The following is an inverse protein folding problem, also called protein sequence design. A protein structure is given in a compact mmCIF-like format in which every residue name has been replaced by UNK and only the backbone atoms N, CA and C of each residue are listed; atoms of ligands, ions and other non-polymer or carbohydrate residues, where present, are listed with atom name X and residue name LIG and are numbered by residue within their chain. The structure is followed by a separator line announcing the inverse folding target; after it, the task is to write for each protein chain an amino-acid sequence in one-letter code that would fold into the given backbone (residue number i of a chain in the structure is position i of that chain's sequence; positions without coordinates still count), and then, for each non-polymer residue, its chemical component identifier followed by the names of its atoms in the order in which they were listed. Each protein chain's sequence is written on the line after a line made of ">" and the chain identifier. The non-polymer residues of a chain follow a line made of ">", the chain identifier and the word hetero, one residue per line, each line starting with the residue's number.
data_IF_787131675575
#
_entry.id   IF_787131675575
#
_cell.length_a   1.000
_cell.length_b   1.000
_cell.length_c   1.000
_cell.angle_alpha   90.00
_cell.angle_beta   90.00
_cell.angle_gamma   90.00
#
_symmetry.space_group_name_H-M   'P 1'
#
loop_
_entity.id
_entity.type
_entity.pdbx_description
1 polymer ?
#
# COMPACT_ATOMS: atom_id res chain seq x y z
N UNK A 1 18.17 17.54 18.31
CA UNK A 1 16.84 16.86 18.16
C UNK A 1 17.06 15.47 17.45
N UNK A 2 16.33 14.46 17.98
CA UNK A 2 16.32 13.21 17.87
C UNK A 2 16.07 12.41 16.33
N UNK A 3 17.16 12.27 15.20
CA UNK A 3 16.54 12.07 13.94
C UNK A 3 15.55 10.84 13.77
N UNK A 4 14.75 11.00 12.61
CA UNK A 4 13.34 10.51 12.59
C UNK A 4 13.97 8.68 12.18
N UNK A 5 13.80 7.78 12.45
CA UNK A 5 13.77 6.58 11.79
C UNK A 5 12.99 6.09 11.20
N UNK A 6 13.24 4.58 10.70
CA UNK A 6 12.44 4.28 9.99
C UNK A 6 11.24 3.66 10.82
N UNK A 7 11.10 2.96 11.97
CA UNK A 7 10.60 3.28 13.15
C UNK A 7 9.25 4.14 13.41
N UNK A 8 9.82 5.50 13.40
CA UNK A 8 9.35 6.62 13.96
C UNK A 8 8.58 7.16 12.76
N UNK A 9 8.82 7.17 11.63
CA UNK A 9 8.28 6.94 10.28
C UNK A 9 6.88 6.43 10.48
N UNK A 10 7.01 4.95 10.41
CA UNK A 10 5.69 4.06 10.89
C UNK A 10 4.48 3.71 11.81
N UNK A 11 5.52 4.62 12.68
CA UNK A 11 4.21 4.86 13.35
C UNK A 11 3.35 5.90 12.99
N UNK A 12 4.07 6.95 12.31
CA UNK A 12 2.97 8.52 12.42
C UNK A 12 2.05 7.70 11.40
N UNK A 13 2.98 7.06 10.38
CA UNK A 13 2.05 6.75 9.11
C UNK A 13 0.95 5.78 10.09
N UNK A 14 1.10 4.88 10.82
CA UNK A 14 -0.21 4.22 11.58
C UNK A 14 -0.79 4.44 12.04
N UNK A 15 -0.91 6.27 12.70
CA UNK A 15 -1.68 6.74 13.52
C UNK A 15 -2.37 7.64 12.54
N UNK A 16 -1.86 8.15 11.68
CA UNK A 16 -2.41 9.16 10.08
C UNK A 16 -3.30 8.25 9.76
N UNK A 17 -3.25 7.10 9.01
CA UNK A 17 -3.42 6.02 7.91
C UNK A 17 -4.83 5.68 9.15
N UNK A 18 -4.91 5.46 10.42
CA UNK A 18 -6.22 4.88 11.82
C UNK A 18 -7.25 6.28 11.63
N UNK A 19 -6.82 7.24 11.41
CA UNK A 19 -7.76 8.21 11.52
C UNK A 19 -8.57 9.34 9.87
N UNK A 20 -8.11 8.21 9.10
CA UNK A 20 -8.42 8.38 8.15
C UNK A 20 -7.79 9.55 6.97
N UNK A 21 -6.31 10.33 7.66
CA UNK A 21 -5.47 11.19 7.36
C UNK A 21 -4.38 10.61 5.94
N UNK A 22 -4.91 10.21 5.07
CA UNK A 22 -4.14 10.10 4.28
C UNK A 22 -3.61 10.44 3.32
N UNK A 23 -3.65 11.88 3.02
CA UNK A 23 -2.99 12.47 2.32
C UNK A 23 -1.97 12.58 3.16
N UNK A 24 -2.35 13.58 4.73
CA UNK A 24 -1.02 13.59 5.50
C UNK A 24 0.04 12.46 5.52
N UNK A 25 -0.85 11.21 5.69
CA UNK A 25 0.29 9.67 5.59
C UNK A 25 1.03 9.73 4.35
N UNK A 26 0.71 9.80 3.29
CA UNK A 26 0.99 10.15 2.08
C UNK A 26 2.21 11.36 1.94
N UNK A 27 2.57 12.37 2.66
CA UNK A 27 3.08 13.33 2.55
C UNK A 27 4.56 13.25 3.72
N UNK A 28 4.17 12.23 4.88
CA UNK A 28 4.97 11.40 5.65
C UNK A 28 5.44 10.68 4.88
N UNK A 29 5.42 9.15 4.20
CA UNK A 29 5.83 8.76 3.31
C UNK A 29 6.58 9.01 1.86
N UNK A 30 6.06 9.77 1.53
CA UNK A 30 7.35 11.00 0.92
C UNK A 30 8.55 11.71 1.12
N UNK A 31 8.27 11.98 2.60
CA UNK A 31 9.67 12.51 3.11
C UNK A 31 10.78 11.34 3.77
N UNK A 32 10.37 10.08 3.63
CA UNK A 32 10.85 8.75 3.80
C UNK A 32 12.33 9.17 3.35
N UNK A 33 13.80 8.83 3.51
CA UNK A 33 14.47 8.80 2.46
C UNK A 33 14.52 7.07 1.92
N UNK A 34 14.05 6.56 2.38
CA UNK A 34 14.05 4.56 2.03
C UNK A 34 12.97 3.97 3.24
N UNK A 35 11.80 4.19 2.14
CA UNK A 35 10.46 3.89 3.06
C UNK A 35 10.79 2.22 2.59
N UNK A 36 10.29 1.80 3.33
CA UNK A 36 10.21 0.02 4.09
C UNK A 36 9.14 -0.41 3.82
N UNK A 37 9.09 -1.90 3.56
CA UNK A 37 7.87 -2.60 2.70
C UNK A 37 6.51 -2.55 3.83
N UNK A 38 7.08 -2.24 4.78
CA UNK A 38 5.90 -1.64 6.09
C UNK A 38 5.18 -0.72 5.47
N UNK A 39 6.11 0.61 5.38
CA UNK A 39 5.78 1.69 5.06
C UNK A 39 4.77 1.59 3.41
N UNK A 40 5.08 0.93 2.53
CA UNK A 40 4.20 0.80 1.49
C UNK A 40 2.81 0.43 1.56
N UNK A 41 2.78 -0.98 2.35
CA UNK A 41 2.23 -1.70 2.79
C UNK A 41 1.12 -1.29 3.37
N UNK A 42 1.10 -0.45 4.57
CA UNK A 42 0.72 0.37 5.45
C UNK A 42 -0.23 1.93 4.40
N UNK A 43 0.31 2.23 3.20
CA UNK A 43 -0.66 2.71 2.86
C UNK A 43 -1.18 2.33 1.59
N UNK A 44 -0.61 1.12 0.98
CA UNK A 44 -2.01 0.54 0.17
C UNK A 44 -3.07 0.08 0.96
N UNK A 45 -2.74 -0.55 2.15
CA UNK A 45 -3.88 -1.07 3.42
C UNK A 45 -5.09 -0.14 3.61
N UNK A 46 -4.57 1.01 3.77
CA UNK A 46 -5.45 2.58 4.44
C UNK A 46 -6.02 2.99 3.07
N UNK A 47 -5.29 3.15 2.12
CA UNK A 47 -6.46 3.74 1.09
C UNK A 47 -7.28 2.68 0.49
N UNK A 48 -7.35 1.40 0.43
CA UNK A 48 -8.54 0.42 0.29
C UNK A 48 -9.63 0.22 1.37
N UNK A 49 -9.08 0.53 2.62
CA UNK A 49 -9.75 0.45 3.51
C UNK A 49 -10.84 1.84 3.59
N UNK A 50 -10.34 2.57 2.75
CA UNK A 50 -11.36 4.07 2.75
C UNK A 50 -11.80 4.45 1.26
N UNK A 51 -11.99 3.37 1.23
CA UNK A 51 -12.40 3.15 -0.43
C UNK A 51 -11.66 4.34 -1.51
N UNK A 52 -10.53 4.55 -1.49
CA UNK A 52 -9.75 4.97 -2.55
C UNK A 52 -9.10 4.24 -3.00
N UNK A 53 -9.73 3.39 -3.66
CA UNK A 53 -9.44 2.03 -4.61
C UNK A 53 -8.19 2.54 -6.05
N UNK A 54 -8.66 3.36 -6.66
CA UNK A 54 -7.54 3.91 -7.69
C UNK A 54 -6.39 4.37 -7.13
N UNK A 55 -6.00 5.16 -5.92
CA UNK A 55 -4.91 5.60 -5.19
C UNK A 55 -4.64 4.21 -4.79
N UNK A 56 -5.31 3.26 -4.09
CA UNK A 56 -4.12 2.06 -3.72
C UNK A 56 -3.60 1.12 -5.15
N UNK A 57 -4.28 1.31 -6.21
CA UNK A 57 -3.23 0.61 -7.04
C UNK A 57 -2.45 1.16 -7.57
N UNK A 58 -2.22 2.87 -7.95
CA UNK A 58 -1.40 3.68 -8.29
C UNK A 58 -0.37 3.44 -7.56
N UNK A 59 -0.77 3.26 -6.12
CA UNK A 59 0.63 3.59 -5.25
C UNK A 59 1.29 1.86 -5.43
N UNK A 60 0.11 0.72 -5.79
CA UNK A 60 0.75 -0.56 -6.05
C UNK A 60 1.87 -0.78 -7.05
N UNK A 61 1.33 -0.39 -8.15
CA UNK A 61 1.98 -0.02 -9.19
C UNK A 61 3.42 0.56 -8.89
N UNK A 62 3.55 1.77 -8.48
CA UNK A 62 4.53 2.00 -8.37
C UNK A 62 5.52 1.66 -7.25
N UNK A 63 5.10 1.02 -6.18
CA UNK A 63 5.98 0.18 -5.44
C UNK A 63 6.67 -0.80 -6.15
N UNK A 64 5.75 -1.64 -7.37
CA UNK A 64 6.26 -3.01 -7.88
C UNK A 64 7.21 -2.58 -8.76
N UNK A 65 7.41 -0.96 -9.12
CA UNK A 65 8.68 -0.33 -9.82
C UNK A 65 10.07 -0.49 -9.70
N UNK A 66 9.64 -0.60 -7.88
CA UNK A 66 11.21 -0.05 -6.61
C UNK A 66 11.49 -1.67 -6.37
N UNK A 67 11.45 -3.00 -7.12
CA UNK A 67 11.49 -4.10 -6.89
C UNK A 67 10.57 -4.86 -5.53
N UNK A 68 10.01 -4.04 -4.67
CA UNK A 68 9.17 -4.69 -3.78
C UNK A 68 8.42 -5.42 -3.84
N UNK A 69 8.81 -6.85 -3.37
CA UNK A 69 7.66 -8.04 -3.30
C UNK A 69 6.63 -7.67 -1.93
N UNK A 70 4.89 -7.62 -2.45
CA UNK A 70 3.98 -8.29 -1.62
C UNK A 70 3.60 -9.31 -0.44
N UNK A 71 3.35 -8.91 0.37
CA UNK A 71 3.40 -10.40 1.42
C UNK A 71 2.40 -11.39 1.11
N UNK A 72 2.03 -11.89 1.55
CA UNK A 72 0.90 -13.32 1.21
C UNK A 72 -0.70 -12.52 1.58
N UNK A 73 -0.70 -11.50 2.81
CA UNK A 73 -1.71 -11.06 3.28
C UNK A 73 -2.40 -9.30 2.73
N UNK A 74 -1.08 -8.89 1.77
CA UNK A 74 -1.92 -7.69 1.21
C UNK A 74 -2.73 -8.21 -0.15
N UNK A 75 -2.20 -9.51 -0.59
CA UNK A 75 -3.04 -10.09 -1.65
C UNK A 75 -4.46 -9.86 -1.17
N UNK A 76 -5.19 -10.09 -0.01
CA UNK A 76 -6.59 -10.62 -0.07
C UNK A 76 -7.12 -9.10 0.57
N UNK A 77 -6.31 -8.54 0.95
CA UNK A 77 -6.87 -6.93 0.54
C UNK A 77 -7.18 -6.06 -0.56
N UNK A 78 -6.41 -6.78 -1.56
CA UNK A 78 -6.14 -6.05 -3.11
C UNK A 78 -7.19 -6.60 -3.57
N UNK A 79 -7.55 -8.42 -3.37
CA UNK A 79 -8.64 -8.53 -3.67
C UNK A 79 -9.84 -8.52 -3.50
N UNK A 80 -10.25 -8.21 -1.87
CA UNK A 80 -11.30 -7.60 -1.42
C UNK A 80 -11.91 -6.24 -2.21
N UNK A 81 -10.82 -5.34 -2.03
CA UNK A 81 -10.55 -4.17 -3.05
C UNK A 81 -11.10 -4.12 -4.47
N UNK A 82 -10.63 -5.31 -5.00
CA UNK A 82 -11.26 -5.82 -6.35
C UNK A 82 -12.43 -6.42 -6.57
N UNK A 83 -12.91 -7.15 -5.39
CA UNK A 83 -14.43 -7.49 -5.29
C UNK A 83 -15.61 -6.55 -5.10
N UNK A 84 -15.04 -5.03 -4.69
CA UNK A 84 -16.09 -4.33 -5.03
C UNK A 84 -15.89 -3.10 -6.36
N UNK A 85 -15.16 -3.67 -7.22
CA UNK A 85 -15.01 -2.75 -8.37
C UNK A 85 -15.71 -3.91 -9.45
N UNK A 86 -16.48 -3.79 -9.95
CA UNK A 86 -16.97 -4.34 -11.26
C UNK A 86 -16.25 -4.71 -12.72
N UNK A 87 -14.81 -4.57 -12.48
CA UNK A 87 -14.04 -4.80 -13.59
C UNK A 87 -12.96 -5.71 -13.14
N UNK A 88 -13.37 -7.03 -13.91
CA UNK A 88 -13.01 -7.96 -13.96
C UNK A 88 -11.40 -8.32 -14.49
N UNK A 89 -10.85 -7.55 -15.07
CA UNK A 89 -9.77 -7.79 -15.71
C UNK A 89 -8.66 -7.46 -14.76
N UNK A 90 -8.75 -6.57 -13.57
CA UNK A 90 -8.11 -6.58 -12.31
C UNK A 90 -7.60 -7.83 -11.82
N UNK A 91 -8.65 -8.82 -11.46
CA UNK A 91 -8.64 -9.74 -10.79
C UNK A 91 -7.62 -10.81 -11.66
N UNK A 92 -7.47 -10.91 -13.17
CA UNK A 92 -6.77 -11.80 -13.70
C UNK A 92 -5.93 -11.10 -13.85
N UNK A 93 -5.20 -9.85 -13.57
CA UNK A 93 -3.66 -9.19 -13.41
C UNK A 93 -3.17 -9.87 -12.02
N UNK A 94 -3.75 -9.52 -11.11
CA UNK A 94 -3.33 -10.37 -9.82
C UNK A 94 -3.36 -11.71 -9.76
N UNK A 95 -4.20 -12.55 -10.28
CA UNK A 95 -4.15 -14.12 -10.43
C UNK A 95 -2.99 -14.28 -11.45
N UNK A 96 -2.43 -13.41 -12.49
CA UNK A 96 -1.45 -13.67 -13.53
C UNK A 96 -0.32 -13.31 -12.54
N UNK A 97 -0.09 -12.48 -11.97
CA UNK A 97 1.04 -12.30 -10.82
C UNK A 97 1.09 -13.04 -9.87
N UNK A 98 0.48 -14.30 -9.30
CA UNK A 98 0.60 -14.91 -8.43
C UNK A 98 1.12 -16.09 -9.10
N UNK A 99 0.41 -16.54 -10.80
CA UNK A 99 1.15 -17.93 -11.22
C UNK A 99 2.21 -17.22 -11.45
N UNK A 100 3.17 -16.63 -11.22
CA UNK A 100 4.40 -15.80 -11.79
C UNK A 100 5.37 -15.73 -10.66
N UNK A 101 4.72 -15.74 -9.47
CA UNK A 101 5.68 -16.09 -8.27
C UNK A 101 5.92 -17.47 -8.06
N UNK A 102 5.96 -18.43 -8.67
CA UNK A 102 6.35 -20.03 -8.13
C UNK A 102 6.88 -20.40 -9.42
#
# INVERSE_FOLDING_TARGET
>A
MPQRNIFSYNAILSVLTKFGKLDEALNVLKSMSEPDQCSWNAMVSSFAQHDRFEEALKFFDAMHSEDFVLSEHLFGSALSACSGLTDLNMVVQIHALISKSR
#
